data_IF_626276057734
#
_entry.id   IF_626276057734
#
_cell.length_a   1.000
_cell.length_b   1.000
_cell.length_c   1.000
_cell.angle_alpha   90.00
_cell.angle_beta   90.00
_cell.angle_gamma   90.00
#
_symmetry.space_group_name_H-M   'P 1'
#
loop_
_entity.id
_entity.type
_entity.pdbx_description
1 polymer ?
#
# COMPACT_ATOMS: atom_id res chain seq x y z
N UNK A 1 14.77 -3.90 16.44
CA UNK A 1 15.72 -2.24 16.75
C UNK A 1 15.21 -1.42 15.87
N UNK A 2 16.20 -1.43 14.42
CA UNK A 2 16.46 0.06 13.37
C UNK A 2 14.86 0.11 12.73
N UNK A 3 14.17 -1.28 12.63
CA UNK A 3 12.78 -0.68 11.91
C UNK A 3 11.58 -0.12 12.08
N UNK A 4 11.84 -0.75 13.90
CA UNK A 4 10.92 -0.04 14.68
C UNK A 4 11.01 1.58 14.71
N UNK A 5 12.30 1.75 15.62
CA UNK A 5 12.68 2.86 14.95
C UNK A 5 12.99 4.01 13.73
N UNK A 6 12.80 3.38 13.01
CA UNK A 6 12.57 3.55 11.34
C UNK A 6 11.30 4.38 11.31
N UNK A 7 10.04 3.22 11.63
CA UNK A 7 8.79 3.45 11.76
C UNK A 7 8.16 4.47 12.84
N UNK A 8 9.31 4.52 14.15
CA UNK A 8 8.91 5.57 14.90
C UNK A 8 8.83 7.22 14.61
N UNK A 9 10.21 7.29 13.87
CA UNK A 9 10.57 8.63 13.83
C UNK A 9 9.94 8.80 12.36
N UNK A 10 9.24 8.34 11.25
CA UNK A 10 8.09 8.63 10.32
C UNK A 10 6.86 9.19 11.23
N UNK A 11 6.26 8.01 12.02
CA UNK A 11 4.91 8.13 12.53
C UNK A 11 5.32 9.66 13.06
N UNK A 12 6.16 10.12 14.00
CA UNK A 12 6.07 11.21 14.81
C UNK A 12 6.46 12.34 13.66
N UNK A 13 6.89 12.15 12.69
CA UNK A 13 7.07 13.41 11.63
C UNK A 13 5.81 13.65 10.98
N UNK A 14 5.12 12.56 10.91
CA UNK A 14 3.81 12.41 10.31
C UNK A 14 2.84 13.64 11.13
N UNK A 15 2.87 13.42 12.75
CA UNK A 15 2.26 13.73 13.46
C UNK A 15 2.68 15.23 13.71
N UNK A 16 3.86 15.40 13.32
CA UNK A 16 4.05 16.99 13.84
C UNK A 16 3.96 17.52 12.40
N UNK A 17 4.19 16.74 11.29
CA UNK A 17 3.34 17.72 9.67
C UNK A 17 2.48 18.04 9.77
N UNK A 18 1.37 17.11 10.35
CA UNK A 18 0.12 17.27 9.99
C UNK A 18 -0.21 17.66 11.45
N UNK A 19 0.21 18.68 12.42
CA UNK A 19 -0.18 18.92 13.59
C UNK A 19 -1.87 17.91 14.25
N UNK A 20 -1.18 16.57 14.63
CA UNK A 20 -2.20 15.88 14.98
C UNK A 20 -2.36 15.36 16.00
N UNK A 21 -3.63 16.16 16.40
CA UNK A 21 -4.35 16.17 17.53
C UNK A 21 -3.83 17.76 18.31
N UNK A 22 -3.40 18.69 17.44
CA UNK A 22 -2.73 20.26 17.66
C UNK A 22 -1.09 19.76 18.49
N UNK A 23 -0.62 18.61 18.17
CA UNK A 23 1.08 18.35 18.69
C UNK A 23 1.92 19.31 18.39
N UNK A 24 1.95 20.12 17.14
CA UNK A 24 2.64 21.41 17.23
C UNK A 24 2.11 22.62 17.84
N UNK A 25 0.35 22.58 17.24
CA UNK A 25 -0.26 24.45 17.33
C UNK A 25 -0.34 24.18 19.50
N UNK A 26 -0.65 23.30 20.24
CA UNK A 26 -0.82 23.09 21.12
C UNK A 26 0.66 23.25 22.21
N UNK A 27 1.14 22.79 21.68
CA UNK A 27 2.77 22.90 22.53
C UNK A 27 3.62 23.84 22.25
N UNK A 28 5.21 23.77 22.83
CA UNK A 28 5.74 24.69 22.80
C UNK A 28 7.24 23.89 22.31
N UNK A 29 7.93 24.85 21.20
CA UNK A 29 9.44 24.46 20.93
C UNK A 29 9.88 25.48 21.71
N UNK A 30 10.93 24.85 22.41
CA UNK A 30 11.82 25.62 23.42
C UNK A 30 13.16 25.08 22.71
N UNK A 31 14.34 26.36 23.08
CA UNK A 31 15.49 26.05 23.56
C UNK A 31 16.07 25.87 24.58
N UNK A 32 16.54 24.11 24.67
CA UNK A 32 17.39 23.54 26.23
C UNK A 32 18.54 22.94 25.95
N UNK A 33 19.29 22.62 26.94
CA UNK A 33 20.27 21.76 26.94
C UNK A 33 19.86 20.95 28.13
N UNK A 34 20.10 19.65 28.06
CA UNK A 34 19.40 18.25 28.90
C UNK A 34 20.92 17.64 30.03
N UNK A 35 21.42 18.32 31.15
CA UNK A 35 22.13 17.61 31.62
C UNK A 35 21.60 16.45 32.43
N UNK A 36 21.86 15.17 31.24
CA UNK A 36 21.09 13.83 32.54
C UNK A 36 22.15 12.67 31.94
N UNK A 37 22.62 12.03 33.43
CA UNK A 37 23.41 10.82 33.24
C UNK A 37 23.38 10.10 31.87
N UNK A 38 24.25 9.33 31.18
CA UNK A 38 24.06 8.75 30.39
C UNK A 38 22.98 9.08 28.51
N UNK A 39 22.86 10.10 28.60
CA UNK A 39 22.03 10.84 27.94
C UNK A 39 23.01 10.36 26.14
N UNK A 40 22.14 9.70 25.23
CA UNK A 40 22.45 9.54 23.65
C UNK A 40 23.84 11.11 23.45
N UNK A 41 24.81 10.59 22.54
CA UNK A 41 25.14 11.96 21.56
C UNK A 41 24.36 12.68 20.76
N UNK A 42 23.30 11.92 20.03
CA UNK A 42 22.37 12.24 19.20
C UNK A 42 21.70 13.51 20.02
N UNK A 43 21.19 13.03 21.22
CA UNK A 43 20.63 14.30 22.21
C UNK A 43 20.80 15.19 23.08
N UNK A 44 22.80 14.86 23.36
CA UNK A 44 23.16 15.59 23.52
C UNK A 44 23.46 16.97 23.20
N UNK A 45 23.77 16.66 21.05
CA UNK A 45 23.87 17.81 20.43
C UNK A 45 23.05 18.54 20.21
N UNK A 46 21.51 18.28 20.71
CA UNK A 46 20.40 18.97 20.63
C UNK A 46 19.53 20.48 20.92
N UNK A 47 19.14 21.69 20.70
CA UNK A 47 19.61 22.65 20.93
C UNK A 47 17.71 22.80 20.89
N UNK A 48 16.96 22.43 20.30
CA UNK A 48 15.75 22.19 19.06
C UNK A 48 14.54 21.30 20.26
N UNK A 49 13.78 22.02 20.91
CA UNK A 49 12.66 20.44 21.44
C UNK A 49 11.34 21.03 21.32
N UNK A 50 10.39 20.27 20.90
CA UNK A 50 9.10 20.13 20.83
C UNK A 50 8.63 19.97 22.55
N UNK A 51 8.42 20.84 23.26
CA UNK A 51 7.95 20.15 24.73
C UNK A 51 6.52 20.00 24.79
N UNK A 52 5.90 19.16 25.03
CA UNK A 52 4.18 18.54 24.98
C UNK A 52 4.28 18.74 26.52
N UNK A 53 3.33 18.98 27.14
CA UNK A 53 3.06 18.86 28.44
C UNK A 53 1.78 18.42 28.47
N UNK A 54 1.47 17.18 29.26
CA UNK A 54 0.54 16.44 29.79
C UNK A 54 0.10 16.90 31.48
N UNK A 55 -1.00 16.73 32.27
CA UNK A 55 -1.27 16.73 33.71
C UNK A 55 -0.39 15.89 34.66
N UNK A 56 0.55 14.87 34.16
CA UNK A 56 1.12 13.82 34.75
C UNK A 56 2.70 13.67 34.27
N UNK A 57 2.60 14.28 33.31
CA UNK A 57 3.65 13.56 32.27
C UNK A 57 4.52 15.12 30.86
N UNK A 58 5.65 15.41 31.06
CA UNK A 58 6.19 15.84 29.45
C UNK A 58 7.12 15.55 29.13
N UNK A 59 7.00 15.57 27.55
CA UNK A 59 8.11 14.93 26.94
C UNK A 59 8.79 16.14 25.90
N UNK A 60 9.62 15.52 25.65
CA UNK A 60 10.92 16.55 24.89
C UNK A 60 11.35 16.24 23.99
N UNK A 61 10.73 15.97 22.44
CA UNK A 61 10.97 15.92 21.23
C UNK A 61 12.45 16.53 20.71
N UNK A 62 13.24 15.65 20.20
CA UNK A 62 14.47 16.92 19.54
C UNK A 62 14.31 17.00 18.44
N UNK A 63 13.82 17.96 18.25
CA UNK A 63 13.30 18.41 16.47
C UNK A 63 14.71 19.24 15.67
N UNK A 64 14.65 19.77 15.01
CA UNK A 64 15.58 20.76 13.60
C UNK A 64 14.51 21.15 13.15
N UNK A 65 14.28 22.60 12.47
CA UNK A 65 14.23 23.11 10.74
C UNK A 65 14.07 22.14 10.08
N UNK A 66 13.39 22.17 9.09
CA UNK A 66 13.06 21.72 7.57
C UNK A 66 12.52 22.41 6.83
N UNK A 67 12.50 22.03 5.63
CA UNK A 67 11.93 23.31 4.58
C UNK A 67 11.02 22.76 3.36
N UNK A 68 11.08 21.18 3.55
CA UNK A 68 10.29 20.09 2.34
C UNK A 68 9.17 19.58 2.87
N UNK A 69 7.87 20.63 2.85
CA UNK A 69 6.57 20.04 3.51
C UNK A 69 6.37 19.77 4.45
N UNK A 70 7.15 20.05 5.67
CA UNK A 70 6.99 19.99 7.44
C UNK A 70 8.28 21.27 7.63
N UNK A 71 8.02 22.20 8.71
CA UNK A 71 8.88 23.31 8.90
C UNK A 71 9.85 22.77 10.10
N UNK A 72 9.50 21.76 10.43
CA UNK A 72 10.42 20.85 12.05
C UNK A 72 9.89 19.32 11.91
N UNK A 73 11.18 18.45 11.62
CA UNK A 73 11.34 17.57 12.07
C UNK A 73 12.00 16.72 12.87
N UNK A 74 11.73 15.59 13.56
CA UNK A 74 12.52 14.82 14.55
C UNK A 74 13.80 14.52 13.70
N UNK A 75 14.49 15.12 15.16
CA UNK A 75 16.56 14.33 14.62
C UNK A 75 16.45 12.92 14.72
N UNK A 76 16.53 12.34 16.18
CA UNK A 76 16.20 11.04 16.06
C UNK A 76 15.03 10.71 16.76
N UNK A 77 14.67 8.88 16.93
CA UNK A 77 13.56 8.48 16.93
C UNK A 77 13.12 8.67 18.33
N UNK A 78 14.06 8.90 19.32
CA UNK A 78 14.59 9.20 20.27
C UNK A 78 14.32 10.27 21.29
N UNK A 79 13.11 10.47 22.82
CA UNK A 79 13.12 11.49 23.34
C UNK A 79 13.23 11.45 24.75
N UNK A 80 13.13 12.59 25.39
CA UNK A 80 13.21 12.31 27.02
C UNK A 80 11.38 12.87 27.30
N UNK A 81 11.47 11.98 28.63
CA UNK A 81 9.96 11.57 29.25
C UNK A 81 10.53 12.15 30.64
N UNK A 82 9.37 13.00 31.26
CA UNK A 82 9.63 13.57 32.41
C UNK A 82 8.28 13.08 33.39
N UNK A 83 7.77 12.10 34.57
CA UNK A 83 6.69 11.92 35.07
C UNK A 83 6.59 13.17 36.31
N UNK A 84 5.59 13.23 36.72
CA UNK A 84 5.78 13.89 37.87
C UNK A 84 4.97 13.01 39.28
N UNK A 85 5.00 11.91 38.70
CA UNK A 85 4.36 10.84 39.77
C UNK A 85 5.49 10.13 40.68
N UNK A 86 5.12 10.08 41.78
CA UNK A 86 6.43 9.59 42.86
C UNK A 86 6.05 7.91 42.66
N UNK A 87 7.09 7.06 42.62
CA UNK A 87 8.69 7.13 42.95
C UNK A 87 9.33 7.48 41.48
N UNK A 88 9.17 7.50 40.36
CA UNK A 88 9.79 7.49 39.25
C UNK A 88 9.93 9.22 38.83
N UNK A 89 9.97 9.60 39.73
CA UNK A 89 10.61 10.93 39.55
C UNK A 89 11.69 11.62 38.77
N UNK A 90 12.04 11.42 37.48
CA UNK A 90 13.25 11.65 37.29
C UNK A 90 13.08 11.46 35.70
N UNK A 91 14.01 11.50 34.49
CA UNK A 91 13.83 11.58 33.30
C UNK A 91 13.98 10.05 32.65
N UNK A 92 13.14 9.62 31.79
CA UNK A 92 13.54 8.30 31.20
C UNK A 92 13.99 8.58 29.86
N UNK A 93 14.34 8.06 28.96
CA UNK A 93 14.56 8.22 27.61
C UNK A 93 13.19 6.93 26.74
N UNK A 94 12.79 7.52 25.56
CA UNK A 94 11.50 6.58 25.18
C UNK A 94 11.68 6.66 23.57
N UNK A 95 11.47 5.67 23.07
CA UNK A 95 12.13 5.08 21.77
C UNK A 95 10.98 4.78 20.67
N UNK A 96 9.56 4.29 21.28
CA UNK A 96 9.42 3.68 21.01
C UNK A 96 7.57 3.94 20.59
N UNK A 97 7.06 4.21 19.03
CA UNK A 97 5.63 4.42 19.28
C UNK A 97 4.53 4.16 19.84
N UNK A 98 5.13 2.77 20.67
CA UNK A 98 3.87 2.31 21.99
C UNK A 98 3.95 3.71 22.75
N UNK A 99 5.06 3.97 22.98
CA UNK A 99 5.32 5.37 24.01
C UNK A 99 4.91 6.45 23.64
N UNK A 100 5.01 6.89 22.61
CA UNK A 100 4.70 8.05 21.51
C UNK A 100 2.61 7.93 21.82
N UNK A 101 2.43 7.01 20.90
CA UNK A 101 0.67 6.66 21.19
C UNK A 101 0.18 6.81 22.18
N UNK A 102 0.84 6.42 23.26
CA UNK A 102 0.29 6.81 24.88
C UNK A 102 0.87 8.86 25.20
N UNK A 103 1.42 9.28 24.37
CA UNK A 103 1.85 10.25 24.55
C UNK A 103 0.79 11.77 23.67
N UNK A 104 0.26 10.72 22.61
CA UNK A 104 -0.76 11.35 21.53
C UNK A 104 -2.32 11.04 22.75
N UNK A 105 -2.66 9.93 23.32
CA UNK A 105 -4.02 9.83 23.64
C UNK A 105 -4.29 10.45 25.26
N UNK A 106 -2.86 11.63 25.80
CA UNK A 106 -3.01 12.57 26.90
C UNK A 106 -3.72 13.58 25.88
N UNK A 107 -3.73 14.07 24.62
CA UNK A 107 -4.54 15.05 23.99
C UNK A 107 -6.25 15.09 23.96
N UNK A 108 -6.88 16.14 24.80
CA UNK A 108 -8.42 15.87 24.73
C UNK A 108 -9.33 15.42 23.51
N UNK A 109 -8.71 15.93 22.61
CA UNK A 109 -8.96 15.77 21.39
C UNK A 109 -8.99 13.99 20.52
N UNK A 110 -8.09 13.19 21.35
CA UNK A 110 -7.55 12.13 20.85
C UNK A 110 -9.26 11.10 20.81
N UNK A 111 -8.59 10.51 19.73
CA UNK A 111 -9.65 9.03 19.88
C UNK A 111 -8.68 7.69 20.26
N UNK A 112 -8.59 7.05 21.43
CA UNK A 112 -7.99 5.85 21.61
C UNK A 112 -8.12 4.78 20.80
N UNK A 113 -9.83 4.71 20.66
CA UNK A 113 -10.27 3.68 19.70
C UNK A 113 -9.45 3.67 18.13
N UNK A 114 -8.96 4.92 17.48
CA UNK A 114 -8.73 5.58 16.49
C UNK A 114 -6.96 5.09 16.68
N UNK A 115 -6.28 5.84 18.21
CA UNK A 115 -4.69 5.31 17.71
C UNK A 115 -4.64 3.81 17.86
N UNK A 116 -5.21 3.06 18.61
CA UNK A 116 -5.62 1.30 19.21
C UNK A 116 -5.34 0.53 17.91
N UNK A 117 -6.41 1.43 17.07
CA UNK A 117 -6.58 0.76 15.21
C UNK A 117 -5.03 1.03 14.90
N UNK A 118 -4.13 2.26 14.97
CA UNK A 118 -3.16 2.89 13.77
C UNK A 118 -1.77 2.14 14.50
N UNK A 119 -2.00 1.65 16.22
CA UNK A 119 -1.00 0.73 16.46
C UNK A 119 -0.60 -0.50 15.82
N UNK A 120 -1.95 -0.81 15.24
CA UNK A 120 -1.54 -2.49 14.21
C UNK A 120 -0.93 -2.64 13.17
N UNK A 121 -1.20 -0.91 12.19
CA UNK A 121 -0.57 -0.62 11.29
C UNK A 121 0.57 -0.09 11.66
N UNK A 122 0.77 0.09 12.75
CA UNK A 122 2.61 0.77 12.80
C UNK A 122 3.41 -0.57 12.95
N UNK A 123 2.80 -1.63 13.66
CA UNK A 123 3.40 -3.06 13.96
C UNK A 123 3.26 -3.85 13.02
N UNK A 124 2.43 -3.83 11.58
CA UNK A 124 2.11 -4.24 10.48
C UNK A 124 3.32 -3.53 9.48
N UNK A 125 3.11 -2.18 9.63
CA UNK A 125 4.42 -1.85 8.97
C UNK A 125 5.56 -2.16 9.51
N UNK A 126 6.25 -1.88 10.32
CA UNK A 126 7.43 -2.64 10.93
C UNK A 126 7.85 -4.30 10.43
N UNK A 127 6.86 -4.85 10.53
CA UNK A 127 7.19 -6.34 10.32
C UNK A 127 7.64 -6.42 8.90
N UNK A 128 6.71 -5.73 8.09
CA UNK A 128 6.49 -5.58 6.54
C UNK A 128 7.78 -5.55 6.37
N UNK A 129 8.44 -3.99 6.51
CA UNK A 129 9.90 -3.34 6.64
C UNK A 129 10.84 -4.78 6.44
N UNK A 130 10.92 -5.43 7.83
CA UNK A 130 12.02 -5.77 7.64
C UNK A 130 11.28 -7.30 6.82
N UNK A 131 10.31 -7.69 6.57
CA UNK A 131 10.11 -8.93 4.98
C UNK A 131 10.58 -7.86 4.05
N UNK A 132 10.31 -6.66 3.88
CA UNK A 132 10.67 -5.99 2.39
C UNK A 132 12.60 -5.92 2.25
N UNK A 133 13.23 -5.99 3.45
CA UNK A 133 14.82 -5.83 3.98
C UNK A 133 15.34 -7.56 3.24
N UNK A 134 14.19 -8.41 3.67
CA UNK A 134 14.83 -9.87 2.80
C UNK A 134 14.89 -9.87 1.91
N UNK A 135 13.32 -9.50 1.07
CA UNK A 135 13.36 -9.64 0.00
C UNK A 135 14.31 -9.01 -0.93
N UNK A 136 14.61 -7.71 -0.47
CA UNK A 136 15.93 -7.09 -1.87
C UNK A 136 16.99 -7.48 -1.31
N UNK A 137 17.43 -8.28 0.41
CA UNK A 137 18.66 -9.21 0.38
C UNK A 137 18.53 -10.27 -0.70
N UNK A 138 17.53 -11.36 -0.97
CA UNK A 138 17.29 -12.15 -1.93
C UNK A 138 17.70 -12.05 -3.09
N UNK A 139 16.75 -10.28 -3.65
CA UNK A 139 17.31 -10.25 -4.98
C UNK A 139 18.21 -9.31 -5.49
N UNK A 140 18.84 -9.49 -4.54
CA UNK A 140 20.30 -8.25 -4.40
C UNK A 140 20.72 -8.73 -6.19
N UNK A 141 21.20 -9.73 -6.56
CA UNK A 141 21.98 -10.49 -7.59
C UNK A 141 21.10 -9.54 -8.92
N UNK A 142 19.79 -9.74 -8.76
CA UNK A 142 18.80 -8.96 -9.82
C UNK A 142 19.12 -7.38 -10.04
N UNK A 143 19.17 -7.10 -9.01
CA UNK A 143 18.85 -5.68 -8.20
C UNK A 143 20.07 -4.74 -8.76
N UNK A 144 20.93 -5.64 -8.90
CA UNK A 144 22.47 -5.26 -9.12
C UNK A 144 22.85 -4.82 -10.65
N UNK A 145 22.22 -5.52 -11.17
CA UNK A 145 22.14 -5.51 -13.06
C UNK A 145 21.62 -3.59 -13.41
N UNK A 146 22.20 -3.38 -14.29
CA UNK A 146 21.72 -1.83 -14.99
C UNK A 146 20.21 -2.11 -15.59
N UNK A 147 19.30 -1.43 -15.13
CA UNK A 147 18.04 -1.24 -15.85
C UNK A 147 17.99 -1.53 -17.71
N UNK A 148 18.82 -1.06 -17.76
CA UNK A 148 18.90 -0.78 -19.27
C UNK A 148 19.38 -1.65 -20.40
N UNK A 149 20.10 -3.19 -19.17
CA UNK A 149 20.70 -4.76 -19.35
C UNK A 149 19.44 -5.30 -19.54
N UNK A 150 18.49 -5.15 -19.31
CA UNK A 150 17.02 -5.77 -19.72
C UNK A 150 16.09 -5.80 -20.92
N UNK A 151 16.30 -6.27 -21.63
CA UNK A 151 15.64 -6.17 -22.79
C UNK A 151 15.04 -5.65 -23.22
N UNK A 152 13.51 -6.38 -22.69
CA UNK A 152 12.39 -6.11 -23.10
C UNK A 152 11.85 -5.12 -22.14
N UNK A 153 11.05 -4.18 -22.50
CA UNK A 153 10.30 -2.91 -22.30
C UNK A 153 9.73 -3.32 -20.48
N UNK A 154 9.01 -4.10 -20.72
CA UNK A 154 8.06 -4.52 -19.72
C UNK A 154 9.09 -5.52 -18.51
N UNK A 155 10.25 -5.88 -18.46
CA UNK A 155 11.01 -6.37 -17.53
C UNK A 155 11.49 -5.02 -17.19
N UNK A 156 11.92 -4.15 -17.79
CA UNK A 156 12.72 -2.79 -16.68
C UNK A 156 11.07 -2.09 -16.47
N UNK A 157 9.96 -2.28 -16.66
CA UNK A 157 8.76 -1.62 -15.37
C UNK A 157 8.60 -2.22 -14.87
N UNK A 158 8.58 -3.99 -14.54
CA UNK A 158 8.60 -4.74 -13.54
C UNK A 158 9.34 -4.32 -12.48
N UNK A 159 11.32 -4.05 -13.29
CA UNK A 159 12.18 -3.94 -12.44
C UNK A 159 11.99 -2.66 -11.59
N UNK A 160 11.52 -1.77 -12.24
CA UNK A 160 11.01 -0.36 -11.71
C UNK A 160 10.37 -0.40 -10.58
N UNK A 161 9.29 -1.43 -10.68
CA UNK A 161 7.94 -1.77 -9.89
C UNK A 161 8.72 -2.45 -8.47
N UNK A 162 9.73 -2.84 -9.12
CA UNK A 162 10.26 -4.10 -7.63
C UNK A 162 11.51 -2.97 -6.92
N UNK A 163 12.17 -2.00 -7.63
CA UNK A 163 13.15 -1.31 -7.11
C UNK A 163 12.27 0.11 -6.08
N UNK A 164 10.95 -0.02 -6.62
CA UNK A 164 10.14 1.18 -5.87
C UNK A 164 9.69 0.58 -4.54
N UNK A 165 9.39 -0.67 -4.44
CA UNK A 165 8.87 -1.52 -3.68
C UNK A 165 9.52 -0.93 -2.55
N UNK A 166 10.95 -1.18 -2.73
CA UNK A 166 11.34 -1.01 -1.74
C UNK A 166 11.81 0.21 -0.76
N UNK A 167 11.17 1.41 -1.54
CA UNK A 167 10.92 2.99 -0.70
C UNK A 167 9.53 3.13 -0.41
N UNK A 168 9.72 3.45 0.58
CA UNK A 168 8.27 4.16 1.42
C UNK A 168 8.01 5.38 0.95
N UNK A 169 6.39 5.29 0.76
CA UNK A 169 5.90 6.74 0.40
C UNK A 169 6.05 7.87 1.37
N UNK A 170 6.76 9.01 0.42
CA UNK A 170 7.53 9.75 1.13
C UNK A 170 6.95 10.72 2.65
N UNK A 171 5.35 10.55 2.48
CA UNK A 171 4.75 11.24 3.62
C UNK A 171 4.32 10.24 4.23
N UNK A 172 3.98 9.16 3.93
CA UNK A 172 2.79 8.25 4.08
C UNK A 172 3.46 7.46 5.24
N UNK A 173 3.39 7.55 6.99
CA UNK A 173 4.53 6.56 7.81
C UNK A 173 4.74 5.42 7.73
N UNK A 174 3.63 4.50 7.24
CA UNK A 174 3.01 3.12 7.68
C UNK A 174 2.77 2.82 6.48
N UNK A 175 3.80 3.44 5.57
CA UNK A 175 3.49 3.03 3.74
C UNK A 175 3.40 1.64 3.25
N UNK A 176 4.47 1.17 4.16
CA UNK A 176 4.14 -0.83 3.82
C UNK A 176 3.65 -1.31 4.33
N UNK A 177 2.41 -1.06 5.30
CA UNK A 177 1.91 -1.41 5.47
C UNK A 177 0.75 -2.26 5.14
N UNK A 178 1.13 -3.14 4.62
CA UNK A 178 -0.28 -4.42 3.75
C UNK A 178 -1.26 -5.22 4.71
N UNK A 179 -1.87 -4.31 5.79
CA UNK A 179 -3.04 -5.10 6.45
C UNK A 179 -3.79 -5.93 6.19
N UNK A 180 -3.74 -7.28 6.62
CA UNK A 180 -4.19 -8.33 5.98
C UNK A 180 -3.76 -9.42 5.35
N UNK A 181 -2.61 -9.30 5.09
CA UNK A 181 -1.51 -10.40 4.72
C UNK A 181 -0.39 -10.74 5.76
N UNK A 182 0.36 -11.90 6.03
CA UNK A 182 1.11 -12.36 6.37
C UNK A 182 2.51 -12.49 5.92
N UNK A 183 3.75 -13.01 6.54
CA UNK A 183 4.52 -13.20 5.95
C UNK A 183 5.01 -14.54 4.87
N UNK A 184 4.13 -15.12 4.79
CA UNK A 184 3.89 -16.18 3.58
C UNK A 184 3.44 -15.95 2.25
N UNK A 185 2.33 -14.44 2.67
CA UNK A 185 1.61 -13.92 1.72
C UNK A 185 2.41 -12.59 0.89
N UNK A 186 3.15 -12.11 1.65
CA UNK A 186 3.80 -11.27 1.55
C UNK A 186 5.09 -11.34 0.35
N UNK A 187 5.93 -12.96 0.77
CA UNK A 187 6.31 -13.54 0.22
C UNK A 187 6.13 -14.30 -1.05
N UNK A 188 5.25 -14.14 -1.01
CA UNK A 188 4.25 -15.25 -2.70
C UNK A 188 3.78 -13.83 -3.35
N UNK A 189 3.53 -12.75 -2.95
CA UNK A 189 2.74 -12.17 -3.89
C UNK A 189 3.15 -10.83 -3.92
N UNK A 190 4.01 -10.26 -3.14
CA UNK A 190 4.64 -8.66 -3.30
C UNK A 190 5.92 -8.40 -4.27
N UNK A 191 5.67 -7.40 -4.59
CA UNK A 191 7.34 -7.07 -6.08
C UNK A 191 8.29 -7.21 -4.95
N UNK A 192 8.75 -6.74 -3.90
CA UNK A 192 9.60 -6.74 -3.18
C UNK A 192 10.53 -8.46 -3.37
N UNK A 193 9.60 -9.45 -3.44
CA UNK A 193 10.07 -10.79 -4.14
C UNK A 193 10.01 -11.17 -5.44
N UNK A 194 9.56 -10.45 -6.28
CA UNK A 194 9.61 -10.67 -7.70
C UNK A 194 8.66 -12.12 -8.40
N UNK A 195 7.87 -12.48 -7.41
CA UNK A 195 7.40 -13.85 -7.67
C UNK A 195 6.64 -14.18 -8.53
N UNK A 196 6.49 -14.81 -9.46
CA UNK A 196 5.16 -15.26 -10.44
C UNK A 196 4.25 -15.94 -10.02
N UNK A 197 2.89 -15.88 -10.14
CA UNK A 197 1.79 -17.06 -9.52
C UNK A 197 0.64 -17.16 -10.56
N UNK A 198 0.04 -17.66 -10.41
CA UNK A 198 -1.24 -17.89 -11.23
C UNK A 198 -2.74 -17.26 -10.70
N UNK A 199 -3.68 -16.78 -11.69
CA UNK A 199 -4.56 -16.39 -11.29
C UNK A 199 -5.79 -17.47 -11.39
N UNK A 200 -6.81 -17.04 -9.86
CA UNK A 200 -8.10 -18.56 -10.22
C UNK A 200 -8.97 -17.51 -10.73
N UNK A 201 -9.77 -18.51 -11.46
CA UNK A 201 -10.84 -17.71 -12.12
C UNK A 201 -12.48 -18.21 -11.76
N UNK A 202 -13.50 -17.61 -11.89
CA UNK A 202 -14.59 -18.07 -11.43
C UNK A 202 -15.99 -17.05 -12.73
N UNK A 203 -16.48 -18.09 -13.02
CA UNK A 203 -17.61 -18.30 -13.92
C UNK A 203 -18.64 -17.48 -13.55
N UNK A 204 -19.35 -16.20 -13.59
CA UNK A 204 -19.92 -15.37 -13.56
C UNK A 204 -21.39 -15.44 -14.41
N UNK A 205 -22.50 -15.48 -13.88
CA UNK A 205 -23.81 -15.52 -15.01
C UNK A 205 -23.88 -13.99 -15.52
N UNK A 206 -23.86 -14.08 -16.59
CA UNK A 206 -24.28 -13.01 -17.61
C UNK A 206 -25.44 -12.28 -17.49
N UNK A 207 -26.11 -12.57 -17.19
CA UNK A 207 -27.40 -11.97 -15.79
C UNK A 207 -26.57 -11.45 -15.42
N UNK A 208 -25.66 -11.24 -14.66
CA UNK A 208 -25.32 -10.16 -13.35
C UNK A 208 -24.22 -9.78 -13.90
N UNK A 209 -22.86 -10.00 -14.42
CA UNK A 209 -22.11 -9.86 -15.08
C UNK A 209 -22.16 -8.69 -16.20
N UNK A 210 -21.59 -7.48 -15.91
CA UNK A 210 -21.35 -6.48 -16.63
C UNK A 210 -19.65 -6.43 -17.58
N UNK A 211 -19.45 -6.60 -19.01
CA UNK A 211 -17.79 -6.58 -19.56
C UNK A 211 -18.15 -5.48 -20.10
N UNK A 212 -17.14 -4.28 -20.55
CA UNK A 212 -17.53 -3.10 -21.06
C UNK A 212 -16.84 -3.22 -22.63
N UNK A 213 -16.03 -4.04 -23.05
CA UNK A 213 -15.10 -4.58 -24.22
C UNK A 213 -14.86 -6.23 -24.60
N UNK A 214 -14.09 -6.29 -25.91
CA UNK A 214 -13.68 -7.69 -26.03
C UNK A 214 -12.63 -7.66 -24.76
N UNK A 215 -12.55 -9.37 -24.42
CA UNK A 215 -11.44 -9.50 -23.30
C UNK A 215 -10.07 -10.06 -24.37
N UNK A 216 -8.98 -9.77 -23.98
CA UNK A 216 -7.96 -10.50 -24.26
C UNK A 216 -7.78 -11.40 -25.11
N UNK A 217 -6.86 -12.35 -25.51
CA UNK A 217 -6.93 -13.39 -25.99
C UNK A 217 -5.94 -14.51 -25.13
N UNK A 218 -5.45 -13.60 -24.16
CA UNK A 218 -4.65 -14.48 -22.83
C UNK A 218 -5.68 -14.56 -21.90
N UNK A 219 -7.04 -14.42 -21.91
CA UNK A 219 -8.48 -14.38 -20.95
C UNK A 219 -8.19 -16.30 -21.43
N UNK A 220 -8.57 -17.04 -20.28
CA UNK A 220 -8.70 -18.70 -20.67
C UNK A 220 -10.06 -18.50 -21.35
N UNK A 221 -9.88 -20.23 -21.73
CA UNK A 221 -11.26 -20.61 -22.30
C UNK A 221 -11.65 -21.70 -20.84
N UNK A 222 -13.59 -21.49 -20.61
CA UNK A 222 -14.08 -22.41 -19.49
C UNK A 222 -13.19 -23.92 -19.35
N UNK A 223 -12.62 -24.58 -20.83
CA UNK A 223 -11.76 -25.73 -20.72
C UNK A 223 -11.08 -25.80 -19.81
N UNK A 224 -9.76 -24.32 -20.66
CA UNK A 224 -8.77 -24.67 -19.48
C UNK A 224 -8.51 -24.15 -17.99
N UNK A 225 -9.77 -23.75 -17.65
CA UNK A 225 -9.72 -23.61 -15.66
C UNK A 225 -10.69 -24.36 -16.11
N UNK A 226 -11.00 -25.52 -16.25
CA UNK A 226 -11.38 -27.13 -16.03
C UNK A 226 -13.32 -27.18 -15.60
N UNK A 227 -13.90 -25.90 -16.83
CA UNK A 227 -15.10 -25.84 -16.77
C UNK A 227 -15.90 -26.40 -18.00
N UNK A 228 -17.40 -27.05 -17.87
CA UNK A 228 -17.81 -26.85 -19.03
C UNK A 228 -17.41 -25.85 -20.04
N UNK A 229 -17.32 -26.02 -21.64
CA UNK A 229 -16.95 -25.26 -22.56
C UNK A 229 -18.92 -24.95 -22.85
N UNK A 230 -19.70 -25.60 -22.44
CA UNK A 230 -21.17 -24.75 -22.68
C UNK A 230 -21.18 -23.54 -21.91
N UNK A 231 -20.57 -23.45 -20.55
CA UNK A 231 -20.96 -22.25 -19.56
C UNK A 231 -20.45 -20.98 -20.62
N UNK A 232 -19.88 -21.05 -21.45
CA UNK A 232 -19.55 -19.94 -22.33
C UNK A 232 -21.02 -18.91 -22.80
N UNK A 233 -21.58 -19.90 -22.98
CA UNK A 233 -23.05 -19.30 -23.35
C UNK A 233 -23.84 -18.35 -22.55
N UNK A 234 -23.38 -19.11 -21.10
CA UNK A 234 -24.41 -18.33 -20.10
C UNK A 234 -23.39 -17.50 -18.69
N UNK A 235 -22.49 -17.85 -18.81
CA UNK A 235 -21.23 -17.43 -17.96
C UNK A 235 -20.63 -16.50 -18.50
N UNK A 236 -19.62 -15.85 -17.71
CA UNK A 236 -18.50 -14.98 -18.03
C UNK A 236 -16.88 -15.10 -17.15
N UNK A 237 -16.01 -15.41 -17.63
CA UNK A 237 -15.19 -15.97 -17.08
C UNK A 237 -14.14 -14.41 -16.39
N UNK A 238 -14.50 -14.39 -14.85
CA UNK A 238 -13.67 -13.70 -13.92
C UNK A 238 -12.68 -13.80 -13.42
N UNK A 239 -10.97 -12.87 -13.69
CA UNK A 239 -10.05 -12.98 -12.83
C UNK A 239 -10.19 -13.00 -11.29
N UNK A 240 -9.52 -13.68 -10.26
CA UNK A 240 -9.24 -13.51 -8.97
C UNK A 240 -7.74 -13.62 -8.46
N UNK A 241 -7.87 -13.24 -7.32
CA UNK A 241 -6.26 -12.65 -7.17
C UNK A 241 -6.03 -14.06 -5.60
N UNK A 242 -4.96 -15.04 -5.72
CA UNK A 242 -5.08 -16.27 -4.98
C UNK A 242 -5.47 -15.74 -3.55
N UNK A 243 -5.09 -14.07 -2.97
CA UNK A 243 -5.78 -14.08 -1.31
C UNK A 243 -6.68 -13.36 -1.35
N UNK A 244 -7.84 -13.27 -2.66
CA UNK A 244 -8.99 -13.07 -2.32
C UNK A 244 -9.90 -14.14 -2.14
N UNK A 245 -9.45 -15.47 -3.04
CA UNK A 245 -10.47 -16.20 -3.27
C UNK A 245 -10.82 -16.56 -2.45
N UNK A 246 -10.04 -17.06 -1.24
CA UNK A 246 -11.20 -17.44 0.51
C UNK A 246 -12.29 -17.19 0.97
N UNK A 247 -12.05 -15.76 0.72
CA UNK A 247 -13.33 -15.00 1.03
C UNK A 247 -14.39 -15.13 0.13
N UNK A 248 -13.84 -14.89 -1.21
CA UNK A 248 -15.09 -15.40 -1.69
C UNK A 248 -15.88 -16.30 -2.31
N UNK A 249 -15.45 -17.72 -1.83
CA UNK A 249 -16.00 -18.83 -1.95
C UNK A 249 -16.81 -19.04 0.09
N UNK A 250 -15.73 -18.30 0.97
CA UNK A 250 -16.77 -18.79 2.27
C UNK A 250 -18.06 -17.72 1.80
N UNK A 251 -17.84 -16.57 1.43
CA UNK A 251 -19.37 -15.56 0.73
C UNK A 251 -19.81 -16.03 0.24
N UNK A 252 -19.42 -16.89 -1.05
CA UNK A 252 -20.36 -17.85 -1.83
C UNK A 252 -21.10 -18.89 -0.99
N UNK A 253 -20.75 -19.46 -0.15
CA UNK A 253 -21.33 -20.41 0.51
C UNK A 253 -22.30 -19.71 0.99
N UNK A 254 -22.15 -18.79 1.39
CA UNK A 254 -23.37 -18.36 3.08
C UNK A 254 -24.62 -17.62 2.40
N UNK A 255 -24.20 -17.27 1.11
CA UNK A 255 -25.29 -16.37 -0.04
C UNK A 255 -25.97 -17.35 -0.77
N UNK A 256 -26.01 -18.51 -0.92
CA UNK A 256 -26.45 -19.81 -2.03
C UNK A 256 -26.59 -18.95 -3.04
N UNK A 257 -25.02 -18.68 -3.60
CA UNK A 257 -25.03 -17.90 -5.47
C UNK A 257 -24.91 -19.03 -6.76
N UNK A 258 -26.02 -19.60 -7.14
CA UNK A 258 -25.65 -20.74 -8.19
C UNK A 258 -25.28 -19.92 -9.18
N UNK A 259 -25.16 -18.36 -9.63
CA UNK A 259 -25.09 -17.55 -10.20
C UNK A 259 -23.14 -17.45 -10.61
N UNK A 260 -22.75 -17.77 -9.38
CA UNK A 260 -21.15 -17.71 -9.38
C UNK A 260 -20.59 -19.11 -9.32
N UNK A 261 -19.74 -19.75 -10.10
CA UNK A 261 -19.06 -21.17 -10.12
C UNK A 261 -17.65 -20.65 -10.13
N UNK A 262 -16.87 -21.51 -9.20
CA UNK A 262 -15.31 -21.70 -8.67
C UNK A 262 -15.30 -22.68 -9.52
N UNK A 263 -14.00 -22.37 -10.72
CA UNK A 263 -13.24 -23.10 -11.70
C UNK A 263 -12.31 -23.73 -10.88
N UNK A 264 -12.32 -25.36 -11.41
CA UNK A 264 -11.23 -25.92 -10.72
C UNK A 264 -9.66 -25.85 -10.66
N UNK A 265 -9.63 -25.24 -12.27
CA UNK A 265 -8.15 -24.89 -12.54
C UNK A 265 -7.63 -23.59 -12.03
N UNK A 266 -6.29 -22.75 -12.18
CA UNK A 266 -5.71 -21.89 -12.23
C UNK A 266 -5.70 -21.64 -13.77
N UNK A 267 -5.57 -20.42 -14.02
CA UNK A 267 -4.80 -19.91 -15.55
C UNK A 267 -4.50 -18.58 -15.31
N UNK A 268 -3.36 -18.33 -16.55
CA UNK A 268 -3.04 -17.46 -16.88
C UNK A 268 -1.78 -16.88 -15.06
N UNK A 269 -0.29 -16.83 -15.98
CA UNK A 269 1.04 -16.78 -15.01
C UNK A 269 0.97 -15.18 -14.77
N UNK A 270 1.35 -14.75 -14.12
CA UNK A 270 0.98 -13.08 -13.36
C UNK A 270 2.58 -12.82 -12.82
N UNK A 271 2.84 -11.59 -12.77
CA UNK A 271 3.83 -11.01 -12.06
C UNK A 271 3.29 -10.05 -11.54
N UNK A 272 3.27 -9.56 -9.82
CA UNK A 272 3.01 -8.33 -9.67
C UNK A 272 3.59 -7.18 -9.69
N UNK A 273 2.82 -6.36 -10.22
CA UNK A 273 3.43 -4.42 -10.18
C UNK A 273 3.65 -3.88 -8.57
N UNK A 274 3.76 -2.99 -8.70
CA UNK A 274 3.99 -2.31 -7.37
C UNK A 274 2.66 -2.38 -6.50
N UNK A 275 1.50 -2.09 -7.24
CA UNK A 275 0.31 -2.55 -6.31
C UNK A 275 -0.14 -3.42 -5.87
N UNK A 276 0.77 -4.53 -5.81
CA UNK A 276 0.65 -5.38 -5.63
C UNK A 276 -0.78 -6.12 -6.81
N UNK A 277 -1.74 -5.64 -6.51
CA UNK A 277 -3.27 -6.18 -6.81
C UNK A 277 -3.32 -6.22 -8.51
N UNK A 278 -2.49 -4.76 -9.14
CA UNK A 278 -2.14 -4.99 -10.33
C UNK A 278 -1.56 -6.16 -10.96
N UNK A 279 -1.14 -6.96 -11.74
CA UNK A 279 -0.53 -8.50 -12.47
C UNK A 279 0.04 -7.87 -13.51
N UNK A 280 0.96 -8.33 -13.63
CA UNK A 280 1.42 -8.28 -15.84
C UNK A 280 1.21 -9.64 -16.06
N UNK A 281 0.84 -10.24 -16.81
CA UNK A 281 0.73 -11.04 -17.92
C UNK A 281 2.12 -11.71 -18.49
N UNK A 282 2.49 -12.75 -17.86
CA UNK A 282 3.94 -13.34 -18.42
C UNK A 282 4.01 -14.14 -19.86
N UNK A 283 2.81 -14.05 -20.42
CA UNK A 283 2.90 -14.93 -22.06
C UNK A 283 2.54 -13.98 -22.85
N UNK A 284 1.55 -12.05 -21.87
CA UNK A 284 1.27 -10.87 -23.03
C UNK A 284 1.47 -9.89 -22.04
N UNK A 285 3.05 -9.77 -21.76
CA UNK A 285 3.72 -8.31 -20.69
C UNK A 285 3.28 -6.88 -21.23
N UNK A 286 2.34 -6.84 -22.02
CA UNK A 286 1.49 -5.72 -22.29
C UNK A 286 0.29 -5.55 -21.90
N UNK A 287 -0.16 -7.08 -21.61
CA UNK A 287 -1.76 -6.79 -20.64
C UNK A 287 -1.43 -6.76 -19.30
N UNK A 288 -1.93 -6.23 -18.69
CA UNK A 288 -1.70 -5.83 -17.34
C UNK A 288 -3.72 -6.31 -16.63
N UNK A 289 -3.38 -7.04 -15.48
CA UNK A 289 -4.81 -7.74 -14.90
C UNK A 289 -4.73 -6.61 -13.67
N UNK A 290 -5.38 -5.41 -13.22
CA UNK A 290 -5.93 -5.21 -12.09
C UNK A 290 -7.38 -5.93 -11.24
N UNK A 291 -6.79 -6.64 -10.32
CA UNK A 291 -8.17 -7.17 -9.53
C UNK A 291 -8.16 -6.65 -8.00
N UNK A 292 -9.52 -7.05 -7.44
CA UNK A 292 -9.79 -6.80 -5.93
C UNK A 292 -8.49 -7.76 -5.28
N UNK A 293 -7.75 -7.17 -4.29
CA UNK A 293 -7.53 -7.30 -3.11
C UNK A 293 -7.96 -6.61 -1.93
N UNK A 294 -8.07 -8.04 -0.63
CA UNK A 294 -8.78 -7.51 0.56
C UNK A 294 -7.51 -7.62 1.95
N UNK A 295 -6.84 -6.29 1.14
CA UNK A 295 -6.26 -5.85 1.89
C UNK A 295 -6.16 -4.21 2.07
N UNK A 296 -5.57 -3.81 3.17
CA UNK A 296 -5.68 -2.26 3.48
C UNK A 296 -4.26 -2.23 3.66
N UNK A 297 -4.43 -0.46 2.75
CA UNK A 297 -2.94 0.16 2.76
C UNK A 297 -2.97 1.30 2.48
N UNK A 298 -1.77 2.34 3.30
CA UNK A 298 -2.15 3.51 3.34
C UNK A 298 -3.32 4.13 4.61
N UNK A 299 -3.67 3.17 5.19
CA UNK A 299 -4.58 3.33 6.15
C UNK A 299 -5.92 2.61 6.05
N UNK A 300 -6.22 2.56 7.19
CA UNK A 300 -7.06 1.35 7.62
C UNK A 300 -8.26 1.10 6.83
N UNK A 301 -8.98 2.70 6.35
CA UNK A 301 -9.52 2.39 5.28
C UNK A 301 -9.97 2.68 4.17
N UNK A 302 -8.70 2.24 3.79
CA UNK A 302 -8.26 2.06 2.00
C UNK A 302 -8.10 0.59 1.75
N UNK A 303 -9.52 -0.10 1.68
CA UNK A 303 -9.25 -1.22 1.03
C UNK A 303 -9.15 -1.48 -0.03
N UNK A 304 -7.74 -2.51 -0.71
CA UNK A 304 -7.70 -2.19 -2.11
C UNK A 304 -8.78 -3.54 -3.04
N UNK A 305 -9.94 -2.36 -3.08
CA UNK A 305 -11.24 -3.35 -3.91
C UNK A 305 -11.15 -2.52 -5.39
N UNK A 306 -12.06 -2.84 -5.89
CA UNK A 306 -12.27 -2.24 -7.56
C UNK A 306 -13.54 -1.25 -7.37
N UNK A 307 -13.83 -0.44 -6.97
CA UNK A 307 -15.32 0.47 -7.15
C UNK A 307 -15.86 0.06 -8.61
N UNK A 308 -17.14 -0.63 -9.10
CA UNK A 308 -17.47 -0.36 -10.99
C UNK A 308 -17.47 1.11 -10.82
N UNK A 309 -17.90 2.15 -10.27
CA UNK A 309 -17.59 3.16 -11.10
C UNK A 309 -16.85 3.42 -12.13
N UNK A 310 -15.48 3.03 -11.38
CA UNK A 310 -13.72 3.50 -11.31
C UNK A 310 -13.34 2.78 -13.10
N UNK A 311 -13.92 1.74 -13.16
CA UNK A 311 -13.83 0.64 -14.46
C UNK A 311 -14.36 1.80 -15.71
N UNK A 312 -15.51 2.63 -15.54
CA UNK A 312 -16.01 3.39 -16.22
C UNK A 312 -15.29 4.92 -16.81
N UNK A 313 -14.82 5.44 -15.10
CA UNK A 313 -14.12 6.68 -14.91
C UNK A 313 -12.84 6.59 -15.55
N UNK A 314 -12.55 5.28 -15.31
CA UNK A 314 -10.91 5.61 -15.77
C UNK A 314 -11.11 5.37 -17.80
N UNK A 315 -11.60 4.82 -18.41
CA UNK A 315 -12.05 4.86 -19.51
C UNK A 315 -12.47 5.93 -19.73
N UNK A 316 -13.45 6.94 -19.32
CA UNK A 316 -13.84 8.31 -19.90
C UNK A 316 -12.32 9.24 -19.45
N UNK A 317 -11.72 9.56 -18.73
CA UNK A 317 -10.77 9.89 -18.30
C UNK A 317 -9.78 9.72 -19.63
N UNK A 318 -9.60 8.43 -19.74
CA UNK A 318 -8.31 8.15 -21.01
C UNK A 318 -8.88 9.14 -21.96
N UNK A 319 -10.23 8.81 -22.42
CA UNK A 319 -10.92 9.37 -23.72
C UNK A 319 -10.72 10.90 -23.84
N UNK A 320 -10.75 11.46 -22.59
CA UNK A 320 -10.58 12.78 -22.38
C UNK A 320 -9.57 13.46 -22.98
N UNK A 321 -8.27 12.94 -22.44
CA UNK A 321 -7.35 12.73 -22.23
C UNK A 321 -6.78 13.01 -23.65
N UNK A 322 -6.86 12.12 -24.58
CA UNK A 322 -6.80 11.51 -25.78
C UNK A 322 -7.51 12.74 -26.79
N UNK A 323 -8.59 12.82 -26.12
CA UNK A 323 -9.03 13.98 -27.26
C UNK A 323 -8.37 15.45 -27.21
N UNK A 324 -8.30 15.75 -25.85
CA UNK A 324 -7.29 17.07 -25.45
C UNK A 324 -5.84 17.44 -25.96
N UNK A 325 -5.45 16.38 -26.38
CA UNK A 325 -3.73 15.96 -27.03
C UNK A 325 -4.58 16.20 -28.65
N UNK A 326 -5.04 15.07 -29.04
CA UNK A 326 -5.49 15.47 -30.85
C UNK A 326 -6.24 17.29 -31.08
N UNK A 327 -6.38 17.49 -29.98
CA UNK A 327 -6.94 19.14 -29.99
C UNK A 327 -6.00 20.21 -29.92
N UNK A 328 -5.05 19.92 -28.77
CA UNK A 328 -3.99 21.00 -28.36
C UNK A 328 -2.61 20.25 -29.09
N UNK A 329 -2.14 21.52 -29.78
CA UNK A 329 -0.96 21.27 -30.81
C UNK A 329 0.35 21.47 -29.73
N UNK A 330 -0.10 21.81 -28.69
CA UNK A 330 0.88 22.28 -27.44
C UNK A 330 1.20 20.99 -26.83
N UNK A 331 0.26 20.31 -26.71
CA UNK A 331 0.36 18.84 -26.25
C UNK A 331 0.59 17.40 -26.67
N UNK A 332 0.40 17.74 -28.27
CA UNK A 332 1.03 16.53 -29.01
C UNK A 332 1.70 15.91 -28.99
N UNK A 333 2.07 14.78 -28.48
CA UNK A 333 3.10 13.47 -28.55
C UNK A 333 3.61 14.14 -27.12
N UNK A 334 3.58 14.57 -26.54
CA UNK A 334 4.29 14.98 -24.70
C UNK A 334 3.65 14.22 -23.81
N UNK A 335 2.74 12.95 -24.08
CA UNK A 335 2.36 12.02 -23.11
C UNK A 335 1.57 11.04 -23.98
N UNK A 336 1.40 10.09 -22.88
CA UNK A 336 1.03 8.26 -23.71
C UNK A 336 -0.01 7.48 -22.43
N UNK A 337 -1.13 7.34 -22.72
CA UNK A 337 -1.72 7.19 -21.68
C UNK A 337 -1.82 5.10 -22.28
N UNK A 338 -2.05 4.44 -21.34
CA UNK A 338 -3.01 3.26 -21.62
C UNK A 338 -4.13 3.27 -21.35
N UNK A 339 -4.55 2.24 -22.31
CA UNK A 339 -5.56 1.41 -22.92
C UNK A 339 -6.34 0.78 -21.60
N UNK A 340 -7.33 1.46 -20.90
CA UNK A 340 -8.05 0.80 -19.99
C UNK A 340 -9.47 1.11 -19.85
N UNK A 341 -10.27 0.79 -21.36
CA UNK A 341 -11.57 0.33 -22.19
C UNK A 341 -12.07 -1.07 -21.54
N UNK A 342 -11.24 -1.84 -21.09
CA UNK A 342 -11.61 -3.42 -21.52
C UNK A 342 -12.04 -3.43 -19.56
N UNK A 343 -12.87 -3.23 -19.25
CA UNK A 343 -13.07 -4.02 -17.21
C UNK A 343 -14.57 -4.82 -17.15
N UNK A 344 -14.84 -5.10 -16.53
CA UNK A 344 -15.76 -6.37 -15.45
C UNK A 344 -16.13 -5.90 -13.78
N UNK A 345 -17.54 -6.48 -13.65
CA UNK A 345 -18.08 -6.44 -12.42
C UNK A 345 -19.72 -6.71 -12.42
N UNK A 346 -19.80 -7.00 -11.03
CA UNK A 346 -21.04 -7.44 -11.00
C UNK A 346 -21.52 -6.76 -10.26
N UNK A 347 -22.90 -6.06 -10.44
CA UNK A 347 -23.44 -4.79 -9.94
C UNK A 347 -23.01 -4.15 -9.50
N UNK A 348 -22.68 -3.47 -7.75
CA UNK A 348 -22.11 -2.76 -6.80
C UNK A 348 -21.55 -3.87 -6.07
N UNK A 349 -21.01 -4.54 -6.20
CA UNK A 349 -19.95 -5.77 -5.98
C UNK A 349 -18.15 -5.36 -6.19
N UNK A 350 -17.83 -4.81 -5.12
CA UNK A 350 -16.66 -4.39 -5.62
C UNK A 350 -15.24 -5.76 -5.25
N UNK A 351 -15.95 -6.64 -5.06
CA UNK A 351 -14.82 -7.79 -4.41
C UNK A 351 -14.23 -8.72 -5.83
N UNK A 352 -15.62 -8.71 -6.69
CA UNK A 352 -15.39 -9.53 -7.80
C UNK A 352 -15.67 -8.49 -9.06
N UNK A 353 -14.36 -7.92 -9.30
CA UNK A 353 -14.72 -7.11 -10.58
C UNK A 353 -13.11 -7.03 -11.35
N UNK A 354 -12.53 -6.67 -12.52
CA UNK A 354 -11.43 -6.68 -12.96
C UNK A 354 -11.41 -5.17 -14.06
N UNK A 355 -9.91 -4.55 -14.20
CA UNK A 355 -9.67 -3.43 -14.89
C UNK A 355 -8.64 -4.34 -15.95
N UNK A 356 -8.58 -3.89 -17.07
CA UNK A 356 -7.29 -4.26 -17.63
C UNK A 356 -7.09 -3.09 -18.24
N UNK A 357 -5.55 -3.30 -18.39
CA UNK A 357 -4.56 -1.96 -18.60
C UNK A 357 -3.87 -2.57 -19.76
N UNK A 358 -4.03 -2.15 -20.88
CA UNK A 358 -2.91 -2.17 -21.96
C UNK A 358 -2.01 -1.01 -22.24
N UNK A 359 -0.72 -1.75 -22.44
CA UNK A 359 0.89 -1.00 -22.76
C UNK A 359 0.77 -1.21 -23.75
N UNK A 360 1.06 -0.11 -25.10
CA UNK A 360 1.42 -0.20 -26.50
C UNK A 360 2.91 -0.83 -26.80
N UNK A 361 3.61 -1.68 -27.51
CA UNK A 361 4.41 -1.62 -27.87
C UNK A 361 5.53 -0.73 -28.31
N UNK A 362 5.53 0.59 -28.20
CA UNK A 362 5.79 1.16 -28.84
C UNK A 362 7.61 1.77 -28.49
#
# INVERSE_FOLDING_TARGET
>A
MMDKQYITKRFINTCIREDVYGLLSNNSIIEAEFDIPDLPEDLKAQKFWLKITAPEQTDWLPITPSDCMQYWQLVTPIWLQKTTQKPLNGYAIKSDYNDFIAVLKQSPSASDTALDSYLLELDCATEHRALARQGFASQRRYLATNINEYPSWSERLLYADQVASYLDHPYYPTARAKLGLDEADITSYSPEFAPTFTLYWVAVSKALATVCAELPSIWPSFTDVGLDSNLQQTHQLFPVHPLTLPLLQQNALKNDAPQIIFAPKPAVRVQPTLSVRTVACCDAPNIHIKVPLIVRTLGNKNVRLIKPSTIYDGYWFQQTLEAIEKSDNALRGYYSHCDEAIGGHIGDDRTLAFIVRRYDDT
#
